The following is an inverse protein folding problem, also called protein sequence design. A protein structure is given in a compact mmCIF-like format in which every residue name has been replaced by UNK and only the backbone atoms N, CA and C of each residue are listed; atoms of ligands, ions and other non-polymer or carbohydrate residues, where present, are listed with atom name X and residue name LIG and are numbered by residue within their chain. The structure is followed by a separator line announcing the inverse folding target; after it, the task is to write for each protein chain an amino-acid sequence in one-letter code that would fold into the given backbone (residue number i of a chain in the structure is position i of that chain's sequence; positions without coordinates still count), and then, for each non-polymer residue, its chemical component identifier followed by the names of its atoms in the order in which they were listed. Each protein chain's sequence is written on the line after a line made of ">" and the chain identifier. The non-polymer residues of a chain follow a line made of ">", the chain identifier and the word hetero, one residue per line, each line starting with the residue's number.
data_IF_286581414060
#
_entry.id   IF_286581414060
#
_cell.length_a   1.000
_cell.length_b   1.000
_cell.length_c   1.000
_cell.angle_alpha   90.00
_cell.angle_beta   90.00
_cell.angle_gamma   90.00
#
_symmetry.space_group_name_H-M   'P 1'
#
loop_
_entity.id
_entity.type
_entity.pdbx_description
1 polymer ?
#
# COMPACT_ATOMS: atom_id res chain seq x y z
N UNK A 1 10.46 -4.76 -11.83
CA UNK A 1 9.02 -5.15 -11.97
C UNK A 1 8.30 -4.96 -10.62
N UNK A 2 9.14 -6.02 -9.95
CA UNK A 2 8.48 -6.14 -8.52
C UNK A 2 8.41 -4.43 -7.55
N UNK A 3 9.07 -3.48 -7.78
CA UNK A 3 9.47 -2.05 -7.34
C UNK A 3 7.82 -1.21 -8.01
N UNK A 4 7.43 -1.62 -8.60
CA UNK A 4 6.16 -1.02 -9.54
C UNK A 4 5.16 -1.57 -8.41
N UNK A 5 5.05 -2.92 -7.77
CA UNK A 5 3.94 -3.76 -6.89
C UNK A 5 4.57 -3.12 -5.63
N UNK A 6 5.48 -2.88 -4.81
CA UNK A 6 5.72 -2.44 -3.91
C UNK A 6 5.82 -0.77 -4.00
N UNK A 7 5.25 0.23 -4.92
CA UNK A 7 5.21 1.59 -5.02
C UNK A 7 3.58 1.36 -4.87
N UNK A 8 3.06 0.52 -5.52
CA UNK A 8 1.51 0.70 -5.76
C UNK A 8 0.75 0.34 -4.64
N UNK A 9 1.55 -0.85 -3.61
CA UNK A 9 1.26 -1.09 -2.25
C UNK A 9 1.22 -0.24 -1.50
N UNK A 10 2.02 0.71 -1.39
CA UNK A 10 2.49 1.77 -0.77
C UNK A 10 1.45 2.84 -0.97
N UNK A 11 1.12 2.96 -1.98
CA UNK A 11 -0.25 4.16 -2.51
C UNK A 11 -1.36 3.47 -1.76
N UNK A 12 -1.94 2.36 -1.93
CA UNK A 12 -2.73 1.83 -1.04
C UNK A 12 -2.89 2.01 0.31
N UNK A 13 -1.80 1.63 0.99
CA UNK A 13 -1.47 1.99 2.35
C UNK A 13 -1.45 3.49 2.67
N UNK A 14 -0.95 4.44 1.76
CA UNK A 14 -1.61 5.70 2.09
C UNK A 14 -2.97 5.98 1.79
N UNK A 15 -3.78 5.63 1.59
CA UNK A 15 -5.15 5.84 0.83
C UNK A 15 -5.89 5.31 2.54
N UNK A 16 -5.61 3.88 2.71
CA UNK A 16 -5.78 3.37 3.46
C UNK A 16 -5.28 4.37 4.95
N UNK A 17 -4.40 4.61 5.47
CA UNK A 17 -4.67 5.61 6.64
C UNK A 17 -4.91 7.25 6.26
N UNK A 18 -5.32 7.06 5.23
CA UNK A 18 -6.86 8.80 4.69
C UNK A 18 -7.72 8.24 4.98
N UNK A 19 -7.93 7.43 5.13
CA UNK A 19 -9.79 6.72 5.11
C UNK A 19 -9.83 6.46 6.29
N UNK A 20 -8.58 6.15 7.13
CA UNK A 20 -8.74 6.19 8.60
C UNK A 20 -9.11 7.14 9.91
N UNK A 21 -10.14 6.54 10.45
CA UNK A 21 -10.20 8.25 11.59
C UNK A 21 -10.56 9.20 11.17
N UNK A 22 -9.97 10.34 11.62
CA UNK A 22 -10.14 11.76 11.31
C UNK A 22 -9.52 12.24 10.13
N UNK A 23 -8.57 11.39 9.53
CA UNK A 23 -7.87 11.75 8.30
C UNK A 23 -8.43 12.27 7.34
N UNK A 24 -9.53 11.46 7.29
CA UNK A 24 -10.08 11.65 6.21
C UNK A 24 -11.08 12.65 5.55
N UNK A 25 -11.59 13.73 7.07
CA UNK A 25 -11.64 15.42 7.31
C UNK A 25 -10.92 16.26 6.28
N UNK A 26 -9.68 15.79 6.40
CA UNK A 26 -8.43 16.69 5.89
C UNK A 26 -7.90 16.37 4.37
N UNK A 27 -8.80 15.05 3.73
CA UNK A 27 -8.35 14.31 2.93
C UNK A 27 -9.40 15.14 1.12
N UNK A 28 -8.75 14.60 0.22
CA UNK A 28 -9.87 14.56 -0.77
C UNK A 28 -11.26 13.53 -1.02
N UNK A 29 -10.74 12.96 0.09
CA UNK A 29 -12.36 11.91 0.44
C UNK A 29 -12.87 12.32 1.20
N UNK A 30 -13.34 13.43 1.64
CA UNK A 30 -13.93 14.36 3.11
C UNK A 30 -15.32 14.51 2.34
N UNK A 31 -15.53 14.73 1.26
CA UNK A 31 -16.90 14.81 0.57
C UNK A 31 -17.61 13.25 0.03
N UNK A 32 -16.91 12.58 0.22
CA UNK A 32 -17.48 10.84 -0.41
C UNK A 32 -18.29 10.53 0.59
N UNK A 33 -19.12 9.47 0.58
CA UNK A 33 -19.69 8.52 1.07
C UNK A 33 -19.24 7.81 2.39
N UNK A 34 -20.14 8.20 3.62
CA UNK A 34 -19.24 7.80 4.50
C UNK A 34 -19.47 6.75 4.94
N UNK A 35 -20.34 5.55 4.48
CA UNK A 35 -20.96 4.81 4.59
C UNK A 35 -19.73 3.88 4.05
N UNK A 36 -19.04 4.16 3.12
CA UNK A 36 -18.22 3.24 2.31
C UNK A 36 -16.52 3.55 2.64
N UNK A 37 -16.06 5.28 2.68
CA UNK A 37 -15.20 6.23 2.93
C UNK A 37 -14.65 5.79 3.99
N UNK A 38 -15.12 6.29 4.91
CA UNK A 38 -14.77 6.99 6.56
C UNK A 38 -14.85 5.14 7.56
N UNK A 39 -14.16 4.87 7.74
CA UNK A 39 -13.66 3.51 8.34
C UNK A 39 -14.40 3.24 9.69
N UNK A 40 -14.64 4.72 10.29
CA UNK A 40 -15.16 4.39 11.85
C UNK A 40 -16.82 4.32 11.55
N UNK A 41 -17.66 4.62 10.65
CA UNK A 41 -18.84 4.20 9.74
C UNK A 41 -19.14 3.70 9.36
N UNK A 42 -18.16 3.12 8.03
CA UNK A 42 -18.02 1.88 7.21
C UNK A 42 -17.84 0.69 7.69
N UNK A 43 -16.76 0.69 9.06
CA UNK A 43 -17.33 -0.46 10.17
C UNK A 43 -18.47 -1.15 10.47
N UNK A 44 -19.61 0.01 10.72
CA UNK A 44 -20.31 -0.67 11.52
C UNK A 44 -21.44 -0.91 10.69
N UNK A 45 -21.68 0.03 9.48
CA UNK A 45 -22.73 0.06 8.18
C UNK A 45 -22.65 -0.74 7.14
N UNK A 46 -21.35 -1.20 7.14
CA UNK A 46 -20.81 -1.36 5.49
C UNK A 46 -21.01 -3.00 5.13
N UNK A 47 -21.84 -2.65 3.97
CA UNK A 47 -21.94 -4.56 3.68
C UNK A 47 -20.97 -5.34 4.14
N UNK A 48 -21.14 -6.62 4.38
CA UNK A 48 -20.35 -7.29 4.30
C UNK A 48 -21.33 -8.75 3.17
N UNK A 49 -19.41 -9.26 2.90
CA UNK A 49 -19.72 -10.69 2.27
C UNK A 49 -19.14 -11.62 2.76
N UNK A 50 -19.56 -12.61 3.45
CA UNK A 50 -18.63 -13.86 4.09
C UNK A 50 -18.12 -13.58 5.39
N UNK A 51 -18.79 -12.47 6.06
CA UNK A 51 -18.10 -11.70 7.26
C UNK A 51 -17.03 -10.42 6.85
N UNK A 52 -16.76 -10.36 5.47
CA UNK A 52 -15.56 -9.65 5.11
C UNK A 52 -16.48 -7.97 4.71
N UNK A 53 -15.94 -7.52 5.16
CA UNK A 53 -16.19 -5.98 5.02
C UNK A 53 -16.07 -5.26 3.61
N UNK A 54 -17.30 -4.78 2.94
CA UNK A 54 -16.91 -4.29 2.06
C UNK A 54 -16.59 -2.66 1.82
N UNK A 55 -15.96 -2.37 2.94
CA UNK A 55 -15.35 -0.54 2.56
C UNK A 55 -14.06 -0.29 2.27
N UNK A 56 -13.88 1.62 1.80
CA UNK A 56 -12.72 1.16 1.63
C UNK A 56 -11.08 0.79 1.84
N UNK A 57 -11.32 0.49 3.56
CA UNK A 57 -10.53 0.32 4.18
C UNK A 57 -9.92 -0.99 4.02
N UNK A 58 -10.77 -2.04 3.89
CA UNK A 58 -10.81 -3.28 3.89
C UNK A 58 -10.11 -3.65 2.36
N UNK A 59 -11.11 -3.30 1.31
CA UNK A 59 -10.53 -3.09 -0.20
C UNK A 59 -9.48 -2.57 -0.72
N UNK A 60 -8.94 -1.32 -0.23
CA UNK A 60 -7.00 -1.23 0.11
C UNK A 60 -6.25 -1.84 0.31
N UNK A 61 -6.68 -2.66 1.62
CA UNK A 61 -5.56 -3.19 2.71
C UNK A 61 -5.53 -4.83 1.63
N UNK A 62 -6.44 -5.11 1.08
CA UNK A 62 -7.11 -6.43 0.01
C UNK A 62 -5.68 -6.34 -1.17
N UNK A 63 -6.28 -5.11 -1.59
CA UNK A 63 -5.64 -4.53 -2.83
C UNK A 63 -4.19 -4.80 -2.49
N UNK A 64 -3.87 -4.03 -1.41
CA UNK A 64 -2.28 -3.85 -0.74
C UNK A 64 -1.71 -5.22 -0.52
N UNK A 65 -2.39 -6.00 -0.07
CA UNK A 65 -1.78 -7.49 -0.02
C UNK A 65 -1.64 -8.26 -1.00
N UNK A 66 -1.97 -8.26 -1.87
CA UNK A 66 -2.24 -8.65 -3.61
C UNK A 66 -1.30 -8.58 -4.12
N UNK A 67 -0.72 -6.89 -4.30
CA UNK A 67 0.12 -6.33 -4.87
C UNK A 67 1.68 -6.77 -3.99
N UNK A 68 1.23 -6.75 -2.93
CA UNK A 68 3.03 -7.14 -1.72
C UNK A 68 3.16 -8.79 -2.50
N UNK A 69 2.20 -9.60 -3.03
CA UNK A 69 2.42 -11.10 -2.99
C UNK A 69 2.85 -10.93 -4.65
N UNK A 70 2.06 -10.66 -5.41
CA UNK A 70 2.67 -10.21 -6.52
C UNK A 70 4.08 -9.78 -6.76
N UNK A 71 4.89 -8.32 -5.81
CA UNK A 71 6.16 -8.23 -5.67
C UNK A 71 7.06 -9.74 -4.97
N UNK A 72 6.61 -9.90 -4.05
CA UNK A 72 7.44 -11.11 -3.69
C UNK A 72 7.59 -12.44 -4.74
N UNK A 73 6.72 -12.45 -5.37
CA UNK A 73 6.71 -13.48 -6.38
C UNK A 73 8.11 -12.93 -7.51
N UNK A 74 7.01 -12.03 -7.87
CA UNK A 74 8.25 -11.26 -8.80
C UNK A 74 9.99 -10.76 -8.86
N UNK A 75 10.00 -10.84 -7.22
CA UNK A 75 11.18 -10.62 -6.86
C UNK A 75 11.89 -11.67 -7.04
N UNK A 76 11.18 -13.13 -6.55
CA UNK A 76 12.17 -14.36 -6.97
C UNK A 76 12.33 -14.50 -7.82
N UNK A 77 11.21 -14.50 -9.19
CA UNK A 77 12.17 -14.76 -10.67
C UNK A 77 12.73 -13.87 -10.77
N UNK A 78 12.92 -12.31 -10.81
CA UNK A 78 13.73 -11.04 -11.43
C UNK A 78 14.13 -10.14 -10.02
N UNK A 79 15.29 -10.61 -9.28
CA UNK A 79 16.00 -10.06 -8.23
C UNK A 79 16.73 -9.14 -9.04
N UNK A 80 17.08 -8.22 -8.34
CA UNK A 80 17.51 -6.64 -9.29
C UNK A 80 18.95 -6.85 -9.32
N UNK A 81 19.52 -7.45 -8.39
CA UNK A 81 21.01 -8.49 -8.79
C UNK A 81 20.98 -9.82 -8.97
N UNK A 82 21.25 -10.36 -10.43
CA UNK A 82 21.08 -11.60 -10.86
C UNK A 82 22.26 -12.45 -10.16
N UNK A 83 23.39 -11.92 -10.72
CA UNK A 83 25.01 -12.98 -10.37
C UNK A 83 25.01 -13.67 -9.07
N UNK A 84 25.32 -14.73 -9.20
CA UNK A 84 25.23 -15.55 -8.29
C UNK A 84 26.60 -15.20 -7.20
N UNK A 85 27.19 -14.25 -7.91
CA UNK A 85 28.56 -13.60 -7.35
C UNK A 85 27.85 -12.33 -6.29
N UNK A 86 27.03 -11.71 -6.88
CA UNK A 86 27.02 -10.62 -6.25
C UNK A 86 25.71 -10.98 -5.14
N UNK A 87 24.61 -11.95 -5.68
CA UNK A 87 23.59 -12.14 -4.80
C UNK A 87 24.17 -12.76 -2.97
N UNK A 88 25.58 -13.75 -3.25
CA UNK A 88 25.88 -14.09 -1.40
C UNK A 88 26.75 -12.89 -1.26
N UNK A 89 26.76 -11.88 -1.83
CA UNK A 89 27.61 -10.72 -1.12
C UNK A 89 26.67 -10.21 -0.04
N UNK A 90 27.04 -9.87 1.16
CA UNK A 90 25.89 -8.95 2.00
C UNK A 90 25.26 -7.65 2.05
N UNK A 91 26.19 -6.83 0.81
CA UNK A 91 26.15 -5.74 0.08
C UNK A 91 24.95 -5.54 -1.12
N UNK A 92 24.60 -7.00 -1.44
CA UNK A 92 23.60 -7.15 -2.68
C UNK A 92 22.38 -6.89 -1.95
N UNK A 93 21.99 -7.41 -0.58
CA UNK A 93 20.83 -7.24 0.48
C UNK A 93 20.51 -5.70 0.66
N UNK A 94 21.94 -5.48 1.31
CA UNK A 94 21.34 -4.04 1.83
C UNK A 94 21.35 -2.97 1.29
N UNK A 95 21.44 -3.16 -0.53
CA UNK A 95 20.92 -2.63 -1.29
C UNK A 95 19.46 -2.62 -1.57
N UNK A 96 19.25 -3.78 -1.45
CA UNK A 96 17.83 -4.35 -1.91
C UNK A 96 16.92 -4.06 -1.18
N UNK A 97 16.98 -3.69 0.18
CA UNK A 97 16.91 -3.53 1.49
C UNK A 97 16.55 -2.12 1.18
N UNK A 98 17.33 -1.08 1.07
CA UNK A 98 17.55 0.16 0.47
C UNK A 98 16.51 0.34 -0.39
N UNK A 99 16.72 -0.05 -1.40
CA UNK A 99 15.24 0.43 -3.07
C UNK A 99 14.17 -0.59 -2.68
N UNK A 100 13.85 -1.21 -1.41
CA UNK A 100 12.94 -1.52 -1.06
C UNK A 100 12.33 -0.20 -0.11
N UNK A 101 12.82 0.05 0.78
CA UNK A 101 12.19 1.15 1.43
C UNK A 101 12.30 2.59 0.85
N UNK A 102 13.10 3.01 -0.51
CA UNK A 102 12.50 3.95 -1.01
C UNK A 102 11.76 3.54 -1.48
N UNK A 103 11.14 2.18 -2.51
CA UNK A 103 10.44 2.58 -3.31
C UNK A 103 9.28 2.20 -2.80
N UNK A 104 9.00 1.89 -1.32
CA UNK A 104 7.72 2.49 -0.70
C UNK A 104 7.58 3.62 0.27
N UNK A 105 8.79 4.23 0.86
CA UNK A 105 7.99 5.45 1.31
C UNK A 105 8.12 6.90 0.60
N UNK A 106 9.02 7.00 -0.77
CA UNK A 106 8.67 7.63 -1.37
C UNK A 106 6.90 7.62 -2.44
N UNK A 107 6.71 7.09 -2.51
CA UNK A 107 5.40 6.75 -2.98
C UNK A 107 4.22 7.27 -1.93
N UNK A 108 4.34 6.40 -0.99
CA UNK A 108 3.75 6.70 0.24
C UNK A 108 3.61 8.21 0.99
N UNK A 109 4.63 8.86 0.95
CA UNK A 109 4.79 9.82 1.80
C UNK A 109 4.05 11.11 0.74
N UNK A 110 4.64 10.97 -0.44
CA UNK A 110 3.84 11.67 -1.94
C UNK A 110 2.56 11.45 -1.79
N UNK A 111 2.08 10.46 -2.24
CA UNK A 111 0.39 10.53 -1.83
C UNK A 111 -0.16 10.76 -0.28
N UNK A 112 0.34 10.64 0.46
CA UNK A 112 -0.31 10.08 2.03
C UNK A 112 0.09 12.08 2.48
N UNK A 113 1.40 12.90 2.32
CA UNK A 113 1.48 14.16 2.23
C UNK A 113 0.89 14.84 1.43
N UNK A 114 1.22 14.91 0.19
CA UNK A 114 1.12 15.86 -0.91
C UNK A 114 -0.13 15.67 -1.70
N UNK A 115 0.08 14.36 -2.08
CA UNK A 115 -1.51 14.27 -3.15
C UNK A 115 -2.82 14.39 -2.62
N UNK A 116 -2.94 13.43 -1.29
CA UNK A 116 -4.39 12.92 -0.39
C UNK A 116 -4.74 13.62 0.04
N UNK A 117 -3.81 15.18 1.15
CA UNK A 117 -4.37 15.91 1.66
C UNK A 117 -4.56 17.16 0.91
N UNK A 118 -5.82 17.34 1.60
CA UNK A 118 -6.27 18.90 1.21
C UNK A 118 -5.98 20.03 2.03
#
# INVERSE_FOLDING_TARGET
>A
MWILFVAMAAICNSMMDTVENENIYNSIFSHKDPFFWYKRVSWKYGRKIFSYKLDAWHLLKSAMIILLCAAAITYHYFPLFRSEIIWKSKWAWTADAIIFGIAWNLPFNLFYNKILRK
#
